data_IF_632399584773
#
_entry.id   IF_632399584773
#
_cell.length_a   1.000
_cell.length_b   1.000
_cell.length_c   1.000
_cell.angle_alpha   90.00
_cell.angle_beta   90.00
_cell.angle_gamma   90.00
#
_symmetry.space_group_name_H-M   'P 1'
#
loop_
_entity.id
_entity.type
_entity.pdbx_description
1 polymer ?
#
# COMPACT_ATOMS: atom_id res chain seq x y z
N UNK A 1 45.64 9.10 -24.66
CA UNK A 1 45.77 10.14 -24.65
C UNK A 1 44.47 11.47 -24.63
N UNK A 2 44.38 12.03 -23.63
CA UNK A 2 43.23 13.64 -23.58
C UNK A 2 41.68 13.07 -23.44
N UNK A 3 41.36 12.62 -22.41
CA UNK A 3 39.78 13.29 -22.05
C UNK A 3 39.75 14.55 -22.26
N UNK A 4 37.84 14.61 -22.41
CA UNK A 4 37.36 16.35 -22.08
C UNK A 4 36.32 15.92 -22.12
N UNK A 5 35.90 15.98 -20.32
CA UNK A 5 34.69 16.34 -19.44
C UNK A 5 34.37 17.89 -20.13
N UNK A 6 32.86 17.98 -20.50
CA UNK A 6 32.48 19.20 -20.60
C UNK A 6 31.31 19.72 -19.43
N UNK A 7 31.78 20.77 -18.34
CA UNK A 7 30.98 20.81 -17.32
C UNK A 7 30.19 22.59 -17.65
N UNK A 8 29.46 22.39 -17.48
CA UNK A 8 28.59 24.00 -17.97
C UNK A 8 28.09 24.18 -16.60
N UNK A 9 28.53 25.03 -15.53
CA UNK A 9 28.35 26.06 -14.94
C UNK A 9 27.61 26.71 -15.08
N UNK A 10 26.52 27.78 -15.32
CA UNK A 10 26.44 29.13 -15.28
C UNK A 10 25.48 29.39 -13.53
N UNK A 11 26.24 30.25 -12.95
CA UNK A 11 25.84 31.17 -11.71
C UNK A 11 24.99 32.19 -12.49
N UNK A 12 23.50 32.64 -11.86
CA UNK A 12 22.96 33.72 -11.87
C UNK A 12 22.43 34.11 -10.44
N UNK A 13 23.18 35.21 -10.14
CA UNK A 13 22.48 35.40 -8.72
C UNK A 13 22.36 36.96 -8.96
N UNK A 14 21.69 37.20 -7.52
CA UNK A 14 21.62 39.12 -7.92
C UNK A 14 19.97 39.24 -7.85
N UNK A 15 19.09 40.07 -6.83
CA UNK A 15 19.49 40.49 -6.22
C UNK A 15 18.10 41.12 -4.74
N UNK A 16 17.99 41.01 -3.38
CA UNK A 16 17.69 41.99 -2.65
C UNK A 16 15.91 42.71 -2.63
N UNK A 17 15.04 42.47 -2.36
CA UNK A 17 15.14 42.96 -0.70
C UNK A 17 13.69 42.20 0.07
N UNK A 18 14.06 42.91 1.50
CA UNK A 18 13.27 42.30 2.83
C UNK A 18 11.86 43.38 3.00
N UNK A 19 10.74 43.05 3.16
CA UNK A 19 9.82 43.89 3.93
C UNK A 19 9.01 42.94 4.88
N UNK A 20 8.80 43.47 6.26
CA UNK A 20 8.08 42.95 7.23
C UNK A 20 8.11 44.44 7.97
N UNK A 21 6.59 44.43 8.78
CA UNK A 21 6.05 43.98 9.13
C UNK A 21 4.63 45.27 9.60
N UNK A 22 3.50 44.87 9.23
CA UNK A 22 1.76 45.28 10.26
C UNK A 22 1.27 44.07 10.66
N UNK A 23 0.95 44.18 11.67
CA UNK A 23 0.05 43.36 12.68
C UNK A 23 -0.99 43.15 12.66
N UNK A 24 -1.60 42.53 13.69
CA UNK A 24 -2.81 41.92 14.05
C UNK A 24 -4.08 41.99 13.81
N UNK A 25 -4.60 40.55 13.44
CA UNK A 25 -5.83 40.18 13.23
C UNK A 25 -5.54 38.89 14.15
N UNK A 26 -6.27 38.52 15.29
CA UNK A 26 -6.33 37.28 16.03
C UNK A 26 -7.68 37.18 15.60
N UNK A 27 -8.18 36.66 14.63
CA UNK A 27 -9.30 35.83 14.58
C UNK A 27 -9.39 34.52 15.22
N UNK A 28 -10.10 34.37 16.28
CA UNK A 28 -10.27 32.85 16.89
C UNK A 28 -10.79 31.72 15.91
N UNK A 29 -9.77 31.08 15.26
CA UNK A 29 -10.23 29.82 14.74
C UNK A 29 -10.64 28.76 15.56
N UNK A 30 -11.96 28.56 16.09
CA UNK A 30 -12.50 27.33 16.76
C UNK A 30 -12.20 26.56 15.92
N UNK A 31 -10.88 25.95 16.78
CA UNK A 31 -10.77 24.12 16.58
C UNK A 31 -11.68 23.03 16.68
N UNK A 32 -12.99 23.52 15.69
CA UNK A 32 -12.94 22.10 15.20
C UNK A 32 -12.48 20.79 15.54
N UNK A 33 -12.17 20.13 16.34
CA UNK A 33 -11.77 18.96 16.01
C UNK A 33 -12.84 17.81 15.18
N UNK A 34 -12.05 17.94 14.28
CA UNK A 34 -12.45 17.29 13.23
C UNK A 34 -11.91 15.54 13.47
N UNK A 35 -12.74 15.21 14.48
CA UNK A 35 -12.33 13.21 14.17
C UNK A 35 -12.27 13.08 13.27
N UNK A 36 -11.45 12.00 13.14
CA UNK A 36 -11.38 11.20 11.73
C UNK A 36 -12.43 10.48 11.55
N UNK A 37 -12.82 10.27 10.59
CA UNK A 37 -14.27 9.39 10.12
C UNK A 37 -13.34 8.19 10.79
N UNK A 38 -14.38 7.81 11.26
CA UNK A 38 -13.52 6.00 11.49
C UNK A 38 -14.88 5.49 10.72
N UNK A 39 -13.42 4.51 9.93
CA UNK A 39 -13.87 3.90 8.86
C UNK A 39 -14.00 2.63 9.85
N UNK A 40 -15.68 2.30 9.65
CA UNK A 40 -15.64 1.07 10.14
C UNK A 40 -15.92 0.03 9.05
N UNK A 41 -14.49 -0.57 8.72
CA UNK A 41 -15.03 -1.57 7.71
C UNK A 41 -15.87 -2.38 8.73
N UNK A 42 -16.87 -2.85 7.52
CA UNK A 42 -17.69 -4.04 7.89
C UNK A 42 -16.99 -4.99 8.09
N UNK A 43 -17.39 -5.52 9.42
CA UNK A 43 -16.91 -7.00 9.98
C UNK A 43 -17.77 -8.15 9.59
N UNK A 44 -18.00 -8.22 7.98
CA UNK A 44 -18.92 -9.44 7.69
C UNK A 44 -17.99 -10.12 7.21
N UNK A 45 -16.92 -10.01 7.21
CA UNK A 45 -15.97 -11.08 6.26
C UNK A 45 -15.85 -12.28 7.25
N UNK A 46 -16.20 -13.71 7.30
CA UNK A 46 -16.32 -14.71 7.57
C UNK A 46 -14.74 -14.74 8.10
N UNK A 47 -14.85 -14.91 9.98
CA UNK A 47 -13.49 -15.19 10.47
C UNK A 47 -12.69 -16.34 9.26
N UNK A 48 -13.14 -17.17 8.85
CA UNK A 48 -12.55 -18.77 7.97
C UNK A 48 -12.24 -17.76 6.60
N UNK A 49 -10.69 -16.92 6.30
CA UNK A 49 -10.39 -17.01 5.02
C UNK A 49 -10.23 -17.65 3.84
N UNK A 50 -10.49 -19.13 3.69
CA UNK A 50 -10.69 -20.41 3.19
C UNK A 50 -12.06 -20.45 2.85
N UNK A 51 -13.05 -19.57 3.17
CA UNK A 51 -14.65 -19.36 2.34
C UNK A 51 -14.38 -18.48 2.03
N UNK A 52 -13.16 -17.22 1.82
CA UNK A 52 -14.16 -15.90 1.39
C UNK A 52 -13.81 -15.88 -0.57
N UNK A 53 -15.08 -15.38 -0.51
CA UNK A 53 -15.24 -15.13 -1.79
C UNK A 53 -14.36 -14.01 -2.25
N UNK A 54 -14.38 -13.73 -4.09
CA UNK A 54 -13.34 -12.95 -4.68
C UNK A 54 -14.05 -11.58 -3.96
N UNK A 55 -15.43 -11.15 -4.24
CA UNK A 55 -15.70 -10.08 -3.30
C UNK A 55 -15.28 -10.10 -2.05
N UNK A 56 -15.64 -10.37 -1.30
CA UNK A 56 -14.99 -10.41 0.15
C UNK A 56 -13.64 -10.50 0.12
N UNK A 57 -12.88 -11.29 -0.77
CA UNK A 57 -11.28 -10.31 -0.66
C UNK A 57 -11.05 -9.20 -1.48
N UNK A 58 -11.64 -8.67 -2.00
CA UNK A 58 -11.76 -7.49 -2.80
C UNK A 58 -12.08 -6.32 -1.75
N UNK A 59 -13.27 -6.37 -1.08
CA UNK A 59 -13.55 -5.48 -0.18
C UNK A 59 -12.42 -5.41 1.11
N UNK A 60 -11.71 -6.50 1.37
CA UNK A 60 -10.76 -6.59 2.69
C UNK A 60 -9.61 -6.04 1.98
N UNK A 61 -9.05 -6.22 1.11
CA UNK A 61 -8.20 -6.00 0.46
C UNK A 61 -8.06 -3.75 0.08
N UNK A 62 -9.27 -3.58 -0.21
CA UNK A 62 -9.96 -2.16 -0.34
C UNK A 62 -10.13 -1.61 0.98
N UNK A 63 -10.45 -2.31 2.12
CA UNK A 63 -10.99 -1.98 3.16
C UNK A 63 -9.61 -1.37 4.49
N UNK A 64 -8.02 -2.03 3.66
CA UNK A 64 -6.82 -1.96 3.96
C UNK A 64 -6.29 -0.98 2.93
N UNK A 65 -6.93 -0.12 2.23
CA UNK A 65 -6.27 0.66 1.27
C UNK A 65 -5.40 0.03 0.42
N UNK A 66 -4.94 -1.44 -0.31
CA UNK A 66 -4.37 -2.05 -0.88
C UNK A 66 -5.26 -1.89 -2.35
N UNK A 67 -5.11 -1.09 -2.93
CA UNK A 67 -5.52 -0.52 -4.22
C UNK A 67 -5.06 -1.44 -5.64
N UNK A 68 -4.18 -1.33 -5.65
CA UNK A 68 -2.96 -1.71 -6.34
C UNK A 68 -3.07 -3.62 -6.28
N UNK A 69 -3.16 -3.69 -5.14
CA UNK A 69 -3.47 -5.40 -4.64
C UNK A 69 -5.20 -6.15 -4.91
N UNK A 70 -6.01 -4.67 -4.83
CA UNK A 70 -7.24 -4.78 -5.23
C UNK A 70 -7.33 -5.60 -6.96
N UNK A 71 -7.19 -4.37 -7.57
CA UNK A 71 -6.97 -4.58 -8.97
C UNK A 71 -6.06 -5.74 -9.39
N UNK A 72 -5.18 -6.18 -9.06
CA UNK A 72 -4.16 -7.08 -9.50
C UNK A 72 -5.01 -8.76 -8.90
N UNK A 73 -5.40 -8.69 -7.95
CA UNK A 73 -6.13 -9.92 -7.51
C UNK A 73 -7.35 -9.79 -7.47
N UNK A 74 -8.06 -9.40 -9.03
CA UNK A 74 -9.40 -9.42 -9.24
C UNK A 74 -10.29 -10.32 -9.03
N UNK A 75 -9.45 -11.91 -9.20
CA UNK A 75 -9.97 -13.11 -10.04
C UNK A 75 -9.78 -14.15 -8.53
N UNK A 76 -9.10 -13.46 -7.35
CA UNK A 76 -8.67 -14.48 -6.03
C UNK A 76 -9.86 -14.95 -5.09
N UNK A 77 -9.83 -15.76 -4.73
CA UNK A 77 -10.59 -15.97 -3.59
C UNK A 77 -9.74 -16.57 -2.28
N UNK A 78 -10.39 -16.51 -1.27
CA UNK A 78 -9.61 -16.28 0.44
C UNK A 78 -8.61 -17.67 -0.32
N UNK A 79 -8.71 -18.65 -0.63
CA UNK A 79 -8.06 -19.86 -1.02
C UNK A 79 -6.70 -19.41 -1.93
N UNK A 80 -7.16 -19.23 -2.68
CA UNK A 80 -5.60 -18.47 -3.44
C UNK A 80 -5.16 -17.36 -2.77
N UNK A 81 -5.57 -16.62 -2.05
CA UNK A 81 -4.60 -15.68 -0.91
C UNK A 81 -3.81 -16.84 -0.01
N UNK A 82 -4.39 -17.32 0.62
CA UNK A 82 -4.21 -19.08 1.59
C UNK A 82 -2.16 -19.93 0.67
N UNK A 83 -3.01 -20.04 -0.98
CA UNK A 83 -2.07 -20.61 -1.46
C UNK A 83 -0.76 -19.35 -2.05
N UNK A 84 -1.07 -17.98 -2.23
CA UNK A 84 0.11 -17.28 -2.59
C UNK A 84 0.88 -16.85 -1.89
N UNK A 85 0.46 -17.23 -0.02
CA UNK A 85 1.34 -16.53 1.59
C UNK A 85 1.59 -17.78 1.47
N UNK A 86 1.94 -18.98 0.76
CA UNK A 86 2.81 -20.43 0.88
C UNK A 86 3.68 -20.10 -0.01
N UNK A 87 3.49 -20.00 -1.57
CA UNK A 87 4.21 -19.86 -2.52
C UNK A 87 5.49 -18.21 -2.02
N UNK A 88 4.79 -17.29 -1.48
CA UNK A 88 5.73 -16.39 -0.96
C UNK A 88 6.96 -16.72 0.20
N UNK A 89 6.52 -17.19 1.33
CA UNK A 89 7.00 -17.78 1.84
C UNK A 89 7.88 -18.93 1.54
N UNK A 90 7.80 -20.40 0.92
CA UNK A 90 8.08 -21.27 0.66
C UNK A 90 9.25 -21.44 -0.30
N UNK A 91 9.31 -20.44 -1.46
CA UNK A 91 10.04 -20.30 -2.63
C UNK A 91 10.67 -19.25 -2.88
N UNK A 92 12.02 -19.16 -3.75
CA UNK A 92 12.48 -18.19 -3.86
C UNK A 92 11.50 -16.71 -4.13
N UNK A 93 11.92 -15.95 -2.92
CA UNK A 93 11.09 -14.76 -2.63
C UNK A 93 11.32 -13.33 -4.19
N UNK A 94 12.48 -13.31 -4.53
CA UNK A 94 12.68 -13.11 -6.10
C UNK A 94 11.97 -13.86 -7.02
N UNK A 95 11.92 -14.79 -7.46
CA UNK A 95 10.99 -15.13 -8.41
C UNK A 95 9.69 -14.71 -8.04
N UNK A 96 8.94 -15.18 -7.30
CA UNK A 96 7.76 -14.74 -6.56
C UNK A 96 7.29 -13.19 -6.53
N UNK A 97 8.43 -12.17 -6.48
CA UNK A 97 8.10 -10.70 -6.35
C UNK A 97 8.44 -9.98 -8.17
N UNK A 98 9.46 -11.15 -9.14
CA UNK A 98 9.80 -10.96 -10.48
C UNK A 98 8.29 -11.37 -10.79
N UNK A 99 7.33 -12.52 -11.05
CA UNK A 99 6.15 -12.94 -11.77
C UNK A 99 5.26 -11.87 -10.91
N UNK A 100 4.76 -11.42 -10.13
CA UNK A 100 4.33 -10.23 -9.55
C UNK A 100 4.08 -9.08 -10.12
N UNK A 101 5.43 -8.76 -10.37
CA UNK A 101 5.97 -7.29 -11.07
C UNK A 101 5.10 -7.27 -12.62
N UNK A 102 5.57 -8.67 -13.14
CA UNK A 102 5.78 -8.89 -14.70
C UNK A 102 3.98 -9.45 -14.45
N UNK A 103 3.32 -9.51 -13.90
CA UNK A 103 1.88 -9.47 -13.73
C UNK A 103 0.44 -8.32 -13.25
N UNK A 104 1.65 -7.75 -12.19
CA UNK A 104 1.32 -6.06 -12.14
C UNK A 104 1.09 -5.06 -13.57
N UNK A 105 2.44 -5.16 -14.26
CA UNK A 105 2.35 -4.40 -15.73
C UNK A 105 1.46 -4.90 -16.40
N UNK A 106 1.33 -6.39 -16.85
CA UNK A 106 0.68 -7.01 -17.68
C UNK A 106 -1.03 -6.66 -17.29
N UNK A 107 -1.44 -6.66 -16.34
CA UNK A 107 -2.76 -6.71 -15.73
C UNK A 107 -3.18 -5.60 -15.77
N UNK A 108 -2.68 -4.77 -14.82
CA UNK A 108 -3.18 -3.46 -14.14
C UNK A 108 -2.40 -1.90 -14.40
N UNK A 109 -1.25 -2.19 -15.50
CA UNK A 109 -0.22 -1.10 -16.21
C UNK A 109 0.24 -0.46 -15.00
N UNK A 110 0.85 -0.93 -14.23
CA UNK A 110 1.09 -0.28 -12.61
C UNK A 110 2.78 -1.25 -12.23
N UNK A 111 3.66 -0.65 -12.00
CA UNK A 111 4.08 -1.27 -11.42
C UNK A 111 4.03 -1.79 -9.49
N UNK A 112 4.40 -2.44 -9.27
CA UNK A 112 3.72 -3.09 -7.94
C UNK A 112 4.41 -2.43 -6.63
N UNK A 113 3.25 -1.74 -5.64
CA UNK A 113 3.84 -0.90 -4.74
C UNK A 113 4.79 -1.90 -3.76
N UNK A 114 5.89 -1.59 -3.45
CA UNK A 114 6.56 -2.12 -2.33
C UNK A 114 6.05 -2.33 -1.00
N UNK A 115 5.36 -1.32 -0.89
CA UNK A 115 4.46 -0.79 0.61
C UNK A 115 3.37 -1.19 0.65
N UNK A 116 2.68 -1.57 -0.62
CA UNK A 116 1.23 -2.28 -0.65
C UNK A 116 1.46 -3.91 -0.79
N UNK A 117 2.42 -4.30 -1.32
CA UNK A 117 3.15 -5.88 -0.81
C UNK A 117 3.62 -5.66 1.18
N UNK A 118 4.33 -5.01 0.99
CA UNK A 118 4.84 -5.28 2.86
C UNK A 118 3.30 -5.44 3.98
N UNK A 119 2.44 -4.37 3.24
CA UNK A 119 1.16 -4.27 4.26
C UNK A 119 0.28 -5.79 3.84
N UNK A 120 0.38 -6.13 2.92
CA UNK A 120 -0.71 -7.23 2.22
C UNK A 120 -0.06 -8.56 3.02
N UNK A 121 1.69 -8.61 2.89
CA UNK A 121 2.29 -9.65 3.80
C UNK A 121 1.55 -9.96 5.51
N UNK A 122 1.86 -8.61 5.63
CA UNK A 122 1.65 -8.44 7.19
C UNK A 122 0.16 -8.82 7.87
N UNK A 123 -0.79 -8.97 6.72
CA UNK A 123 -1.98 -8.51 6.92
C UNK A 123 -2.57 -10.21 6.44
N UNK A 124 -1.55 -10.85 5.73
CA UNK A 124 -1.86 -12.60 5.74
C UNK A 124 -1.15 -13.20 7.16
N UNK A 125 0.15 -12.67 7.07
CA UNK A 125 0.25 -13.47 8.45
C UNK A 125 -0.40 -13.43 10.03
N UNK A 126 -1.30 -12.45 10.28
CA UNK A 126 -2.30 -12.10 11.11
C UNK A 126 -3.52 -12.70 10.89
N UNK A 127 -4.03 -13.01 9.66
CA UNK A 127 -4.82 -13.67 9.35
C UNK A 127 -4.59 -15.75 9.29
N UNK A 128 -3.27 -15.68 9.34
CA UNK A 128 -2.99 -17.08 9.62
C UNK A 128 -3.36 -17.71 11.10
N UNK A 129 -2.38 -16.30 12.10
CA UNK A 129 -2.46 -16.61 13.24
C UNK A 129 -4.09 -16.56 13.88
N UNK A 130 -4.98 -15.74 13.54
CA UNK A 130 -6.34 -16.14 13.45
C UNK A 130 -7.16 -17.58 13.46
N UNK A 131 -6.64 -17.93 12.41
CA UNK A 131 -6.75 -19.31 11.87
C UNK A 131 -6.41 -20.63 12.72
N UNK A 132 -5.17 -20.21 13.27
CA UNK A 132 -4.35 -21.19 13.82
C UNK A 132 -4.82 -21.23 15.41
N UNK A 133 -5.54 -20.13 15.89
CA UNK A 133 -6.42 -19.82 17.35
C UNK A 133 -7.41 -20.81 17.41
N UNK A 134 -8.22 -20.63 16.15
CA UNK A 134 -9.46 -21.64 16.06
C UNK A 134 -9.32 -22.62 16.29
N UNK A 135 -8.55 -23.87 15.77
CA UNK A 135 -7.93 -24.72 15.17
C UNK A 135 -7.65 -25.56 16.50
N UNK A 136 -7.05 -24.62 17.52
CA UNK A 136 -6.50 -25.21 18.86
C UNK A 136 -8.21 -24.90 20.10
N UNK A 137 -9.52 -24.69 19.55
CA UNK A 137 -10.28 -24.10 20.53
C UNK A 137 -10.74 -25.77 20.57
#
# INVERSE_FOLDING_TARGET
MLHKELKVESVVETHTAPVRPKEDTVVAHSTAHISPPEISIPSIVSENILEWTQAQVQDWLLGHNLRQLSRLFTDCDGRSLVYLSKYIRNYESEQVLKLLEADSVRRINESISLIELSCFQSLLHEQKKLLQSMIQR
#
